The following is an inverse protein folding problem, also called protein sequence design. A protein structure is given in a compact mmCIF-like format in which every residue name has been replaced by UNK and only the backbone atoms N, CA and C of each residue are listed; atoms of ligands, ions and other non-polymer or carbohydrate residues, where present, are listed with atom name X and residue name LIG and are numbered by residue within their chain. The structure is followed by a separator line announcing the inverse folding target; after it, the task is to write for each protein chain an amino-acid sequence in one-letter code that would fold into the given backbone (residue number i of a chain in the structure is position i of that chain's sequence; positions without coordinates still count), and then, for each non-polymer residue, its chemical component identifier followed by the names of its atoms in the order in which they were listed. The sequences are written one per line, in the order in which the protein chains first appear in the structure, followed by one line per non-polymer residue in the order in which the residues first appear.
data_IF_213325103420
#
_entry.id   IF_213325103420
#
_cell.length_a   1.000
_cell.length_b   1.000
_cell.length_c   1.000
_cell.angle_alpha   90.00
_cell.angle_beta   90.00
_cell.angle_gamma   90.00
#
_symmetry.space_group_name_H-M   'P 1'
#
loop_
_entity.id
_entity.type
_entity.pdbx_description
1 polymer ?
#
# COMPACT_ATOMS: atom_id res chain seq x y z
N UNK A 1 -14.27 -60.95 -24.83
CA UNK A 1 -14.43 -59.70 -26.30
C UNK A 1 -15.66 -59.29 -26.49
N UNK A 2 -16.50 -58.24 -25.94
CA UNK A 2 -16.93 -57.74 -26.93
C UNK A 2 -17.30 -55.98 -25.78
N UNK A 3 -17.11 -55.03 -26.68
CA UNK A 3 -16.84 -53.85 -26.37
C UNK A 3 -17.86 -53.19 -26.25
N UNK A 4 -18.33 -52.51 -25.34
CA UNK A 4 -19.53 -51.72 -25.84
C UNK A 4 -19.27 -50.45 -25.37
N UNK A 5 -20.62 -49.13 -26.45
CA UNK A 5 -20.49 -48.15 -26.30
C UNK A 5 -19.62 -47.01 -27.21
N UNK A 6 -20.64 -46.84 -28.30
CA UNK A 6 -20.02 -45.07 -29.06
C UNK A 6 -21.87 -44.67 -29.03
N UNK A 7 -22.55 -43.72 -28.73
CA UNK A 7 -23.81 -42.97 -29.08
C UNK A 7 -24.61 -41.93 -27.97
N UNK A 8 -23.63 -41.29 -27.86
CA UNK A 8 -24.31 -40.10 -27.28
C UNK A 8 -23.92 -38.95 -27.56
N UNK A 9 -23.69 -37.75 -27.89
CA UNK A 9 -25.61 -37.12 -27.81
C UNK A 9 -25.06 -35.91 -28.57
N UNK A 10 -26.45 -35.44 -29.38
CA UNK A 10 -26.57 -33.89 -29.88
C UNK A 10 -26.07 -33.06 -28.71
N UNK A 11 -26.16 -31.92 -29.89
CA UNK A 11 -25.17 -30.81 -29.35
C UNK A 11 -26.99 -29.83 -28.86
N UNK A 12 -26.03 -29.07 -27.95
CA UNK A 12 -27.18 -27.88 -27.26
C UNK A 12 -26.41 -27.23 -26.89
N UNK A 13 -26.40 -26.12 -27.53
CA UNK A 13 -25.79 -24.65 -26.91
C UNK A 13 -26.84 -24.26 -25.94
N UNK A 14 -26.87 -24.53 -24.79
CA UNK A 14 -27.51 -23.49 -23.94
C UNK A 14 -26.91 -22.14 -23.80
N UNK A 15 -27.00 -21.09 -24.63
CA UNK A 15 -26.58 -20.06 -24.22
C UNK A 15 -27.08 -19.00 -22.92
N UNK A 16 -26.29 -19.40 -22.08
CA UNK A 16 -26.62 -18.70 -20.51
C UNK A 16 -25.15 -17.64 -20.73
N UNK A 17 -25.45 -16.66 -20.90
CA UNK A 17 -25.20 -15.15 -20.86
C UNK A 17 -24.01 -15.10 -19.45
N UNK A 18 -23.02 -15.41 -18.98
CA UNK A 18 -22.54 -14.85 -18.08
C UNK A 18 -22.53 -13.80 -17.94
N UNK A 19 -22.30 -13.05 -17.03
CA UNK A 19 -22.11 -11.50 -16.67
C UNK A 19 -20.95 -11.61 -17.27
N UNK A 20 -20.39 -10.31 -18.12
CA UNK A 20 -19.31 -10.08 -18.45
C UNK A 20 -18.32 -9.44 -16.89
N UNK A 21 -17.32 -10.07 -16.83
CA UNK A 21 -16.30 -10.66 -15.59
C UNK A 21 -16.21 -9.11 -15.84
N UNK A 22 -15.96 -8.67 -14.42
CA UNK A 22 -15.82 -7.23 -13.70
C UNK A 22 -14.18 -6.96 -14.55
N UNK A 23 -14.15 -5.57 -15.22
CA UNK A 23 -12.49 -5.06 -16.05
C UNK A 23 -11.55 -5.39 -14.79
N UNK A 24 -10.86 -5.90 -15.32
CA UNK A 24 -9.61 -6.55 -14.49
C UNK A 24 -9.16 -5.32 -13.66
N UNK A 25 -9.14 -5.86 -12.04
CA UNK A 25 -8.75 -4.94 -11.11
C UNK A 25 -7.75 -4.15 -11.70
N UNK A 26 -8.07 -2.96 -11.18
CA UNK A 26 -7.32 -1.60 -10.74
C UNK A 26 -6.09 -2.22 -9.80
N UNK A 27 -5.03 -2.76 -10.41
CA UNK A 27 -3.92 -3.25 -9.65
C UNK A 27 -3.65 -2.09 -8.75
N UNK A 28 -3.85 -1.63 -7.13
CA UNK A 28 -3.10 -0.61 -6.47
C UNK A 28 -2.04 -0.06 -6.59
N UNK A 29 -1.57 0.78 -6.98
CA UNK A 29 -0.74 1.76 -7.55
C UNK A 29 0.41 1.23 -6.08
N UNK A 30 1.41 0.30 -6.20
CA UNK A 30 2.74 -0.09 -5.52
C UNK A 30 3.39 1.10 -5.61
N UNK A 31 3.08 2.16 -4.55
CA UNK A 31 3.91 3.58 -4.64
C UNK A 31 5.44 3.35 -4.04
N UNK A 32 6.58 3.84 -5.12
CA UNK A 32 8.07 3.69 -4.47
C UNK A 32 8.09 3.68 -3.18
N UNK A 33 9.16 3.56 -3.02
CA UNK A 33 10.17 3.95 -1.71
C UNK A 33 10.07 5.50 -1.49
N UNK A 34 10.41 6.71 -2.34
CA UNK A 34 10.18 8.08 -1.66
C UNK A 34 8.68 8.53 -1.93
N UNK A 35 8.29 8.21 -2.71
CA UNK A 35 6.53 8.76 -1.93
C UNK A 35 6.21 8.24 -0.60
N UNK A 36 6.49 6.84 -0.58
CA UNK A 36 6.17 6.05 1.35
C UNK A 36 7.31 7.65 2.11
N UNK A 37 7.86 7.67 1.80
CA UNK A 37 9.16 8.85 2.76
C UNK A 37 8.07 10.02 2.71
N UNK A 38 7.92 10.74 1.97
CA UNK A 38 7.17 12.08 1.87
C UNK A 38 5.69 11.67 2.19
N UNK A 39 5.22 11.25 1.92
CA UNK A 39 3.63 10.85 2.95
C UNK A 39 3.99 10.62 4.49
N UNK A 40 4.93 10.30 4.81
CA UNK A 40 5.03 9.48 6.56
C UNK A 40 6.02 10.88 6.56
N UNK A 41 6.21 12.07 6.19
CA UNK A 41 6.77 13.68 6.92
C UNK A 41 5.90 14.41 6.39
N UNK A 42 4.48 14.17 5.37
CA UNK A 42 3.47 14.89 5.97
C UNK A 42 2.73 14.65 6.61
N UNK A 43 2.31 13.14 7.01
CA UNK A 43 1.83 13.21 8.53
C UNK A 43 2.32 13.48 9.24
N UNK A 44 3.22 13.66 9.84
CA UNK A 44 4.14 13.93 10.89
C UNK A 44 4.14 15.44 10.62
N UNK A 45 3.75 16.50 9.52
CA UNK A 45 3.87 17.81 9.60
C UNK A 45 3.05 18.23 9.79
N UNK A 46 1.50 17.31 9.30
CA UNK A 46 0.17 17.66 10.25
C UNK A 46 -0.21 17.21 11.55
N UNK A 47 0.73 16.51 12.89
CA UNK A 47 0.35 15.75 13.95
C UNK A 47 -0.05 14.59 13.80
N UNK A 48 -0.32 13.99 12.54
CA UNK A 48 -1.13 12.97 12.43
C UNK A 48 -0.39 11.41 12.25
N UNK A 49 1.13 11.61 12.83
CA UNK A 49 1.84 10.87 12.84
C UNK A 49 1.88 10.00 14.27
N UNK A 50 1.22 9.10 14.33
CA UNK A 50 1.38 8.72 16.10
C UNK A 50 2.02 7.24 16.06
N UNK A 51 2.43 7.73 17.25
CA UNK A 51 3.62 6.09 18.00
C UNK A 51 2.56 5.05 17.93
N UNK A 52 2.74 4.29 17.31
CA UNK A 52 2.26 2.94 17.51
C UNK A 52 2.97 1.78 17.39
N UNK A 53 3.20 0.58 18.42
CA UNK A 53 3.80 -0.55 18.07
C UNK A 53 3.38 -1.10 16.24
N UNK A 54 2.63 -0.90 15.31
CA UNK A 54 2.62 -1.38 14.33
C UNK A 54 2.11 -0.37 13.14
N UNK A 55 3.44 0.76 13.33
CA UNK A 55 2.96 2.41 12.37
C UNK A 55 3.35 1.93 10.82
N UNK A 56 4.14 0.83 10.78
CA UNK A 56 4.67 0.38 9.70
C UNK A 56 3.94 -0.38 8.52
N UNK A 57 2.90 -1.35 9.63
CA UNK A 57 1.66 -2.24 8.81
C UNK A 57 0.71 -1.18 8.81
N UNK A 58 0.63 0.04 9.29
CA UNK A 58 -0.62 0.71 9.27
C UNK A 58 -0.40 1.32 8.01
N UNK A 59 0.68 2.02 7.83
CA UNK A 59 1.51 2.86 6.64
C UNK A 59 1.21 2.18 5.23
N UNK A 60 1.79 0.77 5.53
CA UNK A 60 1.89 0.30 4.27
C UNK A 60 0.28 -0.37 3.68
N UNK A 61 -0.59 -0.62 4.66
CA UNK A 61 -2.06 -0.76 4.63
C UNK A 61 -3.00 0.53 4.01
N UNK A 62 -2.30 1.75 4.59
CA UNK A 62 -2.64 3.20 4.27
C UNK A 62 -2.49 3.54 2.74
N UNK A 63 -1.12 3.21 2.23
CA UNK A 63 -0.49 3.34 0.96
C UNK A 63 -0.68 2.64 0.31
N UNK A 64 -0.82 1.56 0.94
CA UNK A 64 -0.92 0.42 -0.17
C UNK A 64 0.60 -0.08 -0.95
N UNK A 65 1.41 0.23 0.25
CA UNK A 65 2.66 -0.20 -0.22
C UNK A 65 3.44 -1.74 0.69
N UNK A 66 4.70 -2.17 0.26
CA UNK A 66 5.24 -3.54 0.34
C UNK A 66 5.62 -3.14 1.82
N UNK A 67 4.77 -4.04 2.91
CA UNK A 67 5.26 -3.94 4.06
C UNK A 67 6.59 -3.74 4.45
N UNK A 68 8.05 -4.25 3.66
CA UNK A 68 9.11 -3.90 3.45
C UNK A 68 9.45 -2.51 3.61
N UNK A 69 8.74 -1.68 2.70
CA UNK A 69 9.17 -0.25 1.93
C UNK A 69 8.33 0.64 2.91
N UNK A 70 7.57 -0.15 3.25
CA UNK A 70 6.98 1.28 4.73
C UNK A 70 8.09 1.09 6.17
N UNK A 71 8.58 -0.33 6.61
CA UNK A 71 9.67 -0.11 7.27
C UNK A 71 10.81 0.29 7.12
N UNK A 72 11.19 0.19 5.86
CA UNK A 72 12.40 1.03 5.33
C UNK A 72 11.79 2.95 5.62
N UNK A 73 11.22 2.79 4.85
CA UNK A 73 10.78 4.34 4.80
C UNK A 73 10.75 4.82 6.14
N UNK A 74 9.91 4.40 7.32
CA UNK A 74 9.56 4.52 8.60
C UNK A 74 11.15 4.64 9.23
N UNK A 75 12.02 3.99 9.19
CA UNK A 75 13.73 3.66 9.28
C UNK A 75 14.12 4.85 9.32
N UNK A 76 14.57 5.29 7.72
CA UNK A 76 15.10 6.47 7.20
C UNK A 76 14.18 7.83 7.78
N UNK A 77 12.83 7.21 8.00
CA UNK A 77 12.74 9.29 8.54
C UNK A 77 13.36 9.23 10.01
N UNK A 78 12.89 7.70 10.94
CA UNK A 78 13.32 8.14 12.42
C UNK A 78 15.08 8.95 12.06
N UNK A 79 15.64 7.81 11.35
CA UNK A 79 16.77 8.33 11.09
C UNK A 79 17.58 10.20 10.74
N UNK A 80 16.81 10.87 11.78
CA UNK A 80 17.02 12.19 11.44
C UNK A 80 16.00 13.05 10.98
N UNK A 81 14.47 12.69 9.97
CA UNK A 81 14.02 13.30 9.26
C UNK A 81 12.67 13.67 9.81
N UNK A 82 12.37 12.54 11.19
CA UNK A 82 11.37 12.90 11.95
C UNK A 82 11.79 12.88 13.34
N UNK A 83 11.25 13.34 14.40
CA UNK A 83 11.76 12.77 15.63
C UNK A 83 10.09 13.30 16.88
N UNK A 84 10.24 12.59 17.99
CA UNK A 84 9.20 12.36 19.24
C UNK A 84 9.60 13.10 20.30
N UNK A 85 9.02 13.64 20.99
CA UNK A 85 9.49 14.27 22.59
C UNK A 85 8.75 13.27 23.57
N UNK A 86 9.85 13.16 24.09
CA UNK A 86 9.64 12.29 25.46
C UNK A 86 8.33 12.51 25.99
N UNK A 87 7.47 11.66 26.11
CA UNK A 87 6.02 11.86 26.87
C UNK A 87 4.84 12.32 25.75
N UNK A 88 5.32 12.38 24.07
CA UNK A 88 4.48 12.52 23.79
C UNK A 88 4.06 11.20 22.40
N UNK A 89 2.82 11.18 22.16
CA UNK A 89 2.69 10.09 21.01
C UNK A 89 2.30 10.48 19.75
N UNK A 90 3.08 11.86 19.19
CA UNK A 90 3.01 12.07 18.10
C UNK A 90 4.53 12.42 17.51
N UNK A 91 4.92 11.71 15.95
CA UNK A 91 5.60 12.11 15.29
C UNK A 91 5.85 13.65 15.71
N UNK A 92 6.86 14.36 15.16
CA UNK A 92 7.07 15.50 14.60
C UNK A 92 7.78 15.69 13.57
N UNK A 93 8.21 16.39 12.58
CA UNK A 93 9.34 16.69 11.91
C UNK A 93 10.51 17.69 11.96
N UNK A 94 11.27 16.82 11.95
CA UNK A 94 12.90 17.52 12.42
C UNK A 94 12.99 18.78 11.77
N UNK A 95 14.15 19.34 11.53
CA UNK A 95 14.28 20.61 10.42
C UNK A 95 14.71 20.13 9.44
N UNK A 96 15.59 18.40 8.71
CA UNK A 96 16.26 18.34 8.07
C UNK A 96 14.58 17.48 6.91
N UNK A 97 13.89 16.67 8.15
CA UNK A 97 12.02 16.19 7.33
C UNK A 97 11.35 17.76 6.83
N UNK A 98 11.56 18.97 7.15
CA UNK A 98 11.06 19.68 6.99
C UNK A 98 11.70 21.05 5.70
N UNK A 99 13.10 20.57 5.56
CA UNK A 99 13.46 21.49 4.38
C UNK A 99 13.61 20.41 3.15
N UNK A 100 13.38 19.07 3.55
CA UNK A 100 13.10 17.42 2.26
C UNK A 100 12.01 17.94 1.84
N UNK A 101 10.67 18.16 3.16
CA UNK A 101 9.55 18.24 2.42
C UNK A 101 8.76 19.92 1.84
N UNK A 102 10.03 20.61 2.09
CA UNK A 102 9.50 22.31 1.31
C UNK A 102 10.11 22.32 0.11
N UNK A 103 11.96 21.62 -0.46
CA UNK A 103 12.07 21.45 -1.29
C UNK A 103 11.47 20.20 -2.58
N UNK A 104 10.37 19.52 -2.03
CA UNK A 104 9.44 18.83 -3.02
C UNK A 104 8.51 19.17 -3.73
N UNK A 105 7.97 20.69 -3.40
CA UNK A 105 7.17 21.64 -3.51
C UNK A 105 6.85 23.15 -4.40
N UNK A 106 7.64 22.64 -4.88
CA UNK A 106 8.31 23.85 -5.77
C UNK A 106 8.13 22.98 -7.33
#
# INVERSE_FOLDING_TARGET
MSRTAEGKLGAHPSERAAPARPPSTTRPATYGHPFTIFSILRLAAAGELTVRPRLAVHLASVYCCPLMAAQDALSECRDGLITTEPGSQTYELSTEGRELLGRGGA
#
